data_IF_594199955066
#
_entry.id   IF_594199955066
#
_cell.length_a   1.000
_cell.length_b   1.000
_cell.length_c   1.000
_cell.angle_alpha   90.00
_cell.angle_beta   90.00
_cell.angle_gamma   90.00
#
_symmetry.space_group_name_H-M   'P 1'
#
loop_
_entity.id
_entity.type
_entity.pdbx_description
1 polymer ?
#
# COMPACT_ATOMS: atom_id res chain seq x y z
N UNK A 1 23.42 -74.64 -6.53
CA UNK A 1 23.31 -73.80 -5.10
C UNK A 1 23.40 -72.32 -5.91
N UNK A 2 22.59 -71.50 -6.02
CA UNK A 2 22.23 -70.24 -6.33
C UNK A 2 22.85 -69.28 -6.31
N UNK A 3 23.19 -67.98 -6.78
CA UNK A 3 24.19 -67.18 -7.05
C UNK A 3 23.37 -65.93 -5.98
N UNK A 4 24.26 -64.95 -5.61
CA UNK A 4 23.87 -64.36 -4.92
C UNK A 4 25.22 -63.21 -4.80
N UNK A 5 25.14 -62.41 -5.87
CA UNK A 5 25.88 -61.44 -5.97
C UNK A 5 25.11 -60.24 -5.45
N UNK A 6 26.19 -59.80 -4.38
CA UNK A 6 25.76 -58.21 -4.03
C UNK A 6 25.77 -57.26 -5.06
N UNK A 7 24.89 -56.29 -5.32
CA UNK A 7 25.39 -55.66 -6.45
C UNK A 7 25.81 -54.14 -5.96
N UNK A 8 27.08 -54.28 -5.00
CA UNK A 8 27.35 -53.10 -4.22
C UNK A 8 29.25 -52.99 -4.54
N UNK A 9 29.22 -52.45 -6.53
CA UNK A 9 30.36 -51.94 -6.70
C UNK A 9 29.76 -50.95 -8.17
N UNK A 10 30.60 -50.53 -9.13
CA UNK A 10 29.95 -49.09 -8.89
C UNK A 10 30.20 -48.58 -10.22
N UNK A 11 29.32 -48.84 -10.93
CA UNK A 11 29.06 -48.27 -12.22
C UNK A 11 26.99 -47.77 -11.99
N UNK A 12 26.64 -46.18 -11.65
CA UNK A 12 26.53 -45.30 -12.81
C UNK A 12 26.33 -43.82 -11.94
N UNK A 13 27.33 -43.43 -12.19
CA UNK A 13 27.29 -41.68 -12.21
C UNK A 13 26.58 -40.86 -13.31
N UNK A 14 25.39 -40.80 -13.16
CA UNK A 14 24.40 -39.77 -14.27
C UNK A 14 23.82 -38.59 -13.59
N UNK A 15 24.23 -38.28 -12.10
CA UNK A 15 23.80 -37.26 -11.12
C UNK A 15 24.55 -35.94 -11.84
N UNK A 16 25.71 -36.11 -12.50
CA UNK A 16 26.49 -34.51 -12.38
C UNK A 16 25.89 -34.20 -13.83
N UNK A 17 25.46 -35.03 -15.13
CA UNK A 17 25.64 -34.75 -16.34
C UNK A 17 23.86 -34.39 -16.52
N UNK A 18 22.94 -34.90 -15.75
CA UNK A 18 21.26 -34.61 -15.75
C UNK A 18 21.34 -33.03 -14.92
N UNK A 19 22.50 -33.03 -13.70
CA UNK A 19 22.05 -31.78 -12.66
C UNK A 19 22.67 -30.40 -13.80
N UNK A 20 24.22 -30.78 -14.75
CA UNK A 20 24.32 -29.27 -15.71
C UNK A 20 23.71 -28.74 -16.30
N UNK A 21 22.81 -30.04 -17.42
CA UNK A 21 21.61 -29.71 -17.89
C UNK A 21 20.29 -29.15 -17.49
N UNK A 22 20.24 -29.42 -16.42
CA UNK A 22 18.96 -28.83 -15.80
C UNK A 22 19.82 -27.09 -14.98
N UNK A 23 21.31 -27.03 -14.46
CA UNK A 23 21.38 -26.14 -14.16
C UNK A 23 21.68 -25.26 -15.62
N UNK A 24 21.59 -25.40 -16.76
CA UNK A 24 22.23 -24.55 -18.02
C UNK A 24 20.98 -24.29 -18.42
N UNK A 25 19.95 -24.73 -18.36
CA UNK A 25 18.69 -24.09 -18.84
C UNK A 25 17.76 -22.99 -17.66
N UNK A 26 18.74 -23.55 -16.62
CA UNK A 26 17.78 -21.98 -15.50
C UNK A 26 19.28 -20.95 -15.66
N UNK A 27 20.06 -21.15 -16.21
CA UNK A 27 21.52 -20.03 -16.11
C UNK A 27 20.98 -19.12 -17.49
N UNK A 28 20.34 -20.01 -18.41
CA UNK A 28 19.77 -19.27 -19.58
C UNK A 28 18.56 -18.33 -19.06
N UNK A 29 17.61 -18.74 -18.02
CA UNK A 29 16.73 -18.48 -18.27
C UNK A 29 16.54 -16.96 -16.59
N UNK A 30 17.66 -16.83 -16.44
CA UNK A 30 18.13 -15.98 -15.39
C UNK A 30 17.35 -14.50 -14.93
N UNK A 31 17.27 -13.97 -16.66
CA UNK A 31 17.63 -12.49 -16.65
C UNK A 31 16.13 -11.86 -16.45
N UNK A 32 15.57 -12.33 -16.79
CA UNK A 32 14.40 -12.22 -16.40
C UNK A 32 13.27 -12.93 -16.37
N UNK A 33 12.82 -14.27 -15.74
CA UNK A 33 11.66 -15.16 -15.77
C UNK A 33 10.31 -14.93 -16.43
N UNK A 34 9.60 -13.63 -16.22
CA UNK A 34 8.67 -12.77 -16.84
C UNK A 34 9.17 -12.10 -18.33
N UNK A 35 10.54 -11.78 -18.29
CA UNK A 35 10.50 -11.47 -19.97
C UNK A 35 10.32 -12.41 -20.86
N UNK A 36 10.37 -13.72 -20.75
CA UNK A 36 10.06 -15.09 -21.84
C UNK A 36 8.64 -15.47 -21.69
N UNK A 37 7.48 -14.88 -20.77
CA UNK A 37 6.02 -14.54 -20.36
C UNK A 37 5.88 -13.33 -21.28
N UNK A 38 6.10 -12.39 -21.39
CA UNK A 38 5.91 -11.29 -21.83
C UNK A 38 6.30 -11.07 -23.41
N UNK A 39 7.06 -11.59 -24.12
CA UNK A 39 7.76 -11.98 -25.48
C UNK A 39 6.33 -12.91 -26.22
N UNK A 40 5.94 -13.71 -25.48
CA UNK A 40 4.83 -14.66 -25.75
C UNK A 40 3.39 -13.82 -26.31
N UNK A 41 3.29 -12.49 -25.29
CA UNK A 41 2.31 -12.20 -25.78
C UNK A 41 2.41 -10.55 -26.84
N UNK A 42 3.23 -10.72 -26.59
CA UNK A 42 3.77 -9.38 -27.76
C UNK A 42 3.99 -7.96 -26.90
N UNK A 43 3.68 -8.31 -24.86
CA UNK A 43 3.96 -7.54 -24.24
C UNK A 43 5.41 -7.07 -23.87
N UNK A 44 6.65 -7.56 -24.26
CA UNK A 44 8.09 -7.04 -23.94
C UNK A 44 8.61 -5.99 -23.36
N UNK A 45 7.29 -5.09 -23.25
CA UNK A 45 8.24 -4.23 -21.88
C UNK A 45 7.58 -3.75 -20.64
N UNK A 46 6.19 -4.93 -20.67
CA UNK A 46 5.86 -4.98 -19.11
C UNK A 46 6.43 -5.79 -18.87
N UNK A 47 6.64 -5.25 -17.15
CA UNK A 47 7.11 -5.85 -16.13
C UNK A 47 6.00 -6.77 -14.87
N UNK A 48 6.25 -8.15 -15.11
CA UNK A 48 5.21 -9.12 -14.49
C UNK A 48 5.70 -9.14 -13.11
N UNK A 49 6.95 -9.11 -12.74
CA UNK A 49 7.32 -9.61 -11.44
C UNK A 49 7.07 -8.50 -10.18
N UNK A 50 6.42 -7.21 -10.46
CA UNK A 50 5.69 -6.71 -9.28
C UNK A 50 4.22 -6.62 -9.45
N UNK A 51 3.11 -5.74 -8.71
CA UNK A 51 2.31 -5.60 -8.88
C UNK A 51 2.28 -4.38 -7.66
N UNK A 52 1.43 -3.23 -8.15
CA UNK A 52 1.74 -1.87 -7.33
C UNK A 52 0.24 -1.69 -6.69
N UNK A 53 0.32 -0.69 -5.96
CA UNK A 53 -0.85 -0.59 -4.77
C UNK A 53 -0.55 0.79 -3.91
N UNK A 54 -1.80 1.53 -4.65
CA UNK A 54 -1.92 2.36 -3.67
C UNK A 54 -1.44 2.18 -1.81
N UNK A 55 -0.69 3.27 -1.46
CA UNK A 55 -0.02 2.91 0.21
C UNK A 55 -1.36 2.95 0.91
N UNK A 56 -1.28 2.41 1.96
CA UNK A 56 -2.32 1.57 2.81
C UNK A 56 -3.64 0.49 2.40
N UNK A 57 -3.40 0.32 0.94
CA UNK A 57 -4.93 -0.17 0.37
C UNK A 57 -4.51 -1.66 -0.20
N UNK A 58 -5.06 -2.55 -0.24
CA UNK A 58 -4.84 -3.59 -0.90
C UNK A 58 -5.90 -3.68 -2.13
N UNK A 59 -6.48 -3.31 -2.73
CA UNK A 59 -7.12 -2.66 -3.50
C UNK A 59 -6.56 -2.98 -5.10
N UNK A 60 -6.69 -4.05 -6.03
CA UNK A 60 -5.67 -3.84 -6.77
C UNK A 60 -6.14 -2.33 -8.17
N UNK A 61 -5.39 -1.68 -8.60
CA UNK A 61 -5.69 -0.58 -9.13
C UNK A 61 -5.82 -1.27 -10.59
N UNK A 62 -6.83 -0.62 -11.49
CA UNK A 62 -7.37 -0.60 -13.01
C UNK A 62 -6.01 -1.38 -13.83
N UNK A 63 -4.90 -0.25 -13.35
CA UNK A 63 -3.81 -0.72 -14.46
C UNK A 63 -3.47 -1.98 -14.37
N UNK A 64 -2.94 -2.27 -12.71
CA UNK A 64 -2.60 -3.48 -12.66
C UNK A 64 -3.57 -5.16 -12.59
N UNK A 65 -5.17 -4.80 -12.30
CA UNK A 65 -5.97 -5.66 -13.37
C UNK A 65 -5.94 -6.13 -14.72
N UNK A 66 -5.31 -5.47 -15.67
CA UNK A 66 -4.80 -5.62 -16.82
C UNK A 66 -3.61 -6.02 -17.10
N UNK A 67 -2.58 -5.78 -16.45
CA UNK A 67 -1.45 -6.41 -15.71
C UNK A 67 -1.56 -7.84 -15.99
N UNK A 68 -2.53 -8.70 -14.56
CA UNK A 68 -2.39 -9.69 -14.00
C UNK A 68 -3.37 -10.28 -15.22
N UNK A 69 -4.87 -9.96 -15.80
CA UNK A 69 -4.88 -10.51 -17.03
C UNK A 69 -3.93 -11.09 -18.13
N UNK A 70 -3.75 -10.67 -18.71
CA UNK A 70 -2.06 -10.60 -19.47
C UNK A 70 -1.42 -11.78 -18.64
N UNK A 71 -1.53 -11.72 -17.53
CA UNK A 71 0.08 -12.93 -16.70
C UNK A 71 -0.62 -13.63 -17.37
N UNK A 72 -2.05 -13.72 -16.55
CA UNK A 72 -2.61 -15.25 -16.40
C UNK A 72 -3.15 -15.84 -18.22
N UNK A 73 -3.51 -14.94 -18.91
CA UNK A 73 -2.95 -15.84 -20.33
C UNK A 73 -1.56 -16.42 -20.73
N UNK A 74 -0.86 -15.60 -20.27
CA UNK A 74 0.73 -16.57 -20.28
C UNK A 74 0.84 -17.58 -19.94
N UNK A 75 0.35 -17.47 -18.15
CA UNK A 75 0.62 -18.67 -17.27
C UNK A 75 -0.36 -19.65 -17.69
N UNK A 76 -1.47 -19.73 -18.49
CA UNK A 76 -2.10 -20.61 -19.32
C UNK A 76 -1.62 -21.81 -20.46
N UNK A 77 -0.50 -20.75 -21.45
CA UNK A 77 0.30 -21.02 -22.43
C UNK A 77 1.35 -21.95 -21.72
N UNK A 78 1.49 -21.54 -20.17
CA UNK A 78 2.99 -22.85 -19.56
C UNK A 78 2.28 -23.80 -18.43
N UNK A 79 1.78 -24.20 -18.54
CA UNK A 79 0.78 -25.52 -17.47
C UNK A 79 2.23 -25.72 -16.69
N UNK A 80 3.24 -25.67 -17.09
CA UNK A 80 4.57 -26.36 -16.06
C UNK A 80 4.64 -25.08 -14.99
N UNK A 81 4.42 -24.15 -15.21
CA UNK A 81 4.91 -23.03 -13.82
C UNK A 81 3.62 -22.85 -12.97
N UNK A 82 4.11 -22.64 -11.83
CA UNK A 82 3.50 -22.19 -10.81
C UNK A 82 4.00 -20.65 -10.36
N UNK A 83 2.85 -19.84 -9.97
CA UNK A 83 3.41 -18.53 -9.27
C UNK A 83 3.50 -18.49 -8.24
N UNK A 84 4.12 -17.83 -7.26
CA UNK A 84 3.98 -17.65 -6.12
C UNK A 84 4.15 -16.08 -5.87
N UNK A 85 2.87 -15.70 -4.82
CA UNK A 85 2.46 -14.53 -4.52
C UNK A 85 3.33 -13.59 -3.43
N UNK A 86 3.81 -13.01 -3.40
CA UNK A 86 4.51 -12.65 -2.35
C UNK A 86 4.47 -11.20 -1.73
N UNK A 87 3.28 -10.72 -0.65
CA UNK A 87 3.14 -9.77 -0.36
C UNK A 87 4.18 -8.69 -0.20
N UNK A 88 4.41 -7.76 0.13
CA UNK A 88 5.19 -6.45 0.34
C UNK A 88 4.40 -5.37 1.09
N UNK A 89 5.07 -4.62 1.55
CA UNK A 89 4.75 -3.61 2.68
C UNK A 89 5.94 -2.65 2.72
N UNK A 90 5.54 -1.02 2.81
CA UNK A 90 6.69 -0.05 3.32
C UNK A 90 6.65 0.11 4.33
N UNK A 91 7.07 -0.06 5.21
CA UNK A 91 7.60 0.37 6.93
C UNK A 91 6.97 1.56 6.80
N UNK A 92 7.49 2.93 6.01
CA UNK A 92 7.59 4.09 5.87
C UNK A 92 5.99 4.70 5.45
N UNK A 93 5.98 4.50 4.18
CA UNK A 93 4.73 4.48 3.23
C UNK A 93 3.46 4.21 3.53
N UNK A 94 3.33 3.09 4.33
CA UNK A 94 2.42 2.07 4.34
C UNK A 94 1.69 2.31 5.70
N UNK A 95 3.27 2.67 6.28
CA UNK A 95 3.37 2.66 7.92
C UNK A 95 2.35 4.59 7.71
N UNK A 96 3.14 5.07 7.65
CA UNK A 96 2.67 6.76 7.35
C UNK A 96 0.92 6.83 6.97
N UNK A 97 0.89 6.42 6.24
CA UNK A 97 -0.66 6.12 5.65
C UNK A 97 -1.68 5.10 6.37
N UNK A 98 -1.40 4.07 7.13
CA UNK A 98 -2.01 3.90 7.78
C UNK A 98 -2.18 4.49 9.22
N UNK A 99 -1.63 4.88 9.81
CA UNK A 99 -1.62 6.08 10.60
C UNK A 99 -2.64 7.12 10.47
N UNK A 100 -2.30 8.16 9.41
CA UNK A 100 -2.99 8.85 8.84
C UNK A 100 -4.70 8.48 8.74
N UNK A 101 -5.19 6.98 8.52
CA UNK A 101 -6.38 6.47 8.35
C UNK A 101 -6.96 6.31 9.39
N UNK A 102 -5.94 5.70 10.69
CA UNK A 102 -6.24 5.30 11.56
C UNK A 102 -6.72 6.82 12.38
N UNK A 103 -5.94 7.97 12.39
CA UNK A 103 -6.59 9.10 13.10
C UNK A 103 -7.81 9.72 12.68
N UNK A 104 -8.35 9.34 10.89
CA UNK A 104 -9.05 10.01 10.36
C UNK A 104 -10.41 9.36 10.59
N UNK A 105 -10.08 7.75 10.71
CA UNK A 105 -11.44 7.10 11.42
C UNK A 105 -11.75 7.04 12.63
N UNK A 106 -10.70 7.37 13.40
CA UNK A 106 -10.73 7.58 14.77
C UNK A 106 -11.63 9.09 14.62
N UNK A 107 -11.65 9.99 13.99
CA UNK A 107 -12.41 11.66 14.29
C UNK A 107 -13.54 11.34 13.68
N UNK A 108 -13.48 10.26 12.24
CA UNK A 108 -14.90 10.43 11.61
C UNK A 108 -16.14 9.57 12.86
N UNK A 109 -15.74 8.34 13.35
CA UNK A 109 -15.94 7.63 14.34
C UNK A 109 -16.63 9.12 15.63
N UNK A 110 -15.78 9.75 15.84
CA UNK A 110 -16.17 10.94 16.61
C UNK A 110 -16.97 12.24 16.34
N UNK A 111 -17.24 12.20 15.34
CA UNK A 111 -18.34 13.23 14.05
C UNK A 111 -19.57 12.20 14.19
N UNK A 112 -19.92 11.27 13.70
CA UNK A 112 -21.05 10.25 14.44
C UNK A 112 -20.86 9.44 12.65
N UNK A 113 -19.55 9.49 12.05
CA UNK A 113 -19.93 8.63 10.80
C UNK A 113 -19.56 6.72 11.28
N UNK A 114 -20.43 6.32 10.18
CA UNK A 114 -20.39 4.43 10.41
C UNK A 114 -19.40 4.29 9.47
N UNK A 115 -17.97 4.12 9.71
CA UNK A 115 -16.98 3.37 8.74
C UNK A 115 -17.64 1.62 9.15
N UNK A 116 -17.29 0.89 8.09
CA UNK A 116 -16.95 -0.48 8.18
C UNK A 116 -15.65 -0.62 8.42
N UNK A 117 -15.19 -1.83 9.19
CA UNK A 117 -13.59 -1.85 9.32
C UNK A 117 -12.33 -1.38 8.41
N UNK A 118 -12.48 -1.84 6.98
CA UNK A 118 -12.12 -1.19 6.47
C UNK A 118 -12.73 -0.06 5.48
N UNK A 119 -13.62 0.71 5.37
CA UNK A 119 -13.97 1.86 5.05
C UNK A 119 -13.39 2.44 5.39
N UNK A 120 -12.60 3.26 3.74
CA UNK A 120 -12.27 4.71 3.54
C UNK A 120 -12.37 5.61 4.40
N UNK A 121 -12.24 6.20 5.53
CA UNK A 121 -12.46 8.07 6.04
C UNK A 121 -12.94 8.95 5.22
N UNK A 122 -12.24 8.61 3.98
CA UNK A 122 -11.70 10.06 3.16
C UNK A 122 -10.97 11.11 3.96
N UNK A 123 -10.74 12.06 3.24
CA UNK A 123 -10.15 13.28 3.27
C UNK A 123 -10.84 14.23 4.96
N UNK A 124 -9.99 14.37 5.70
CA UNK A 124 -10.73 15.32 6.82
C UNK A 124 -10.94 17.10 6.62
N UNK A 125 -11.94 17.36 6.48
CA UNK A 125 -12.25 19.00 5.93
C UNK A 125 -11.85 20.13 7.28
N UNK A 126 -10.66 20.23 7.89
CA UNK A 126 -10.07 20.84 9.02
C UNK A 126 -11.08 22.15 9.06
N UNK A 127 -11.59 22.71 7.88
CA UNK A 127 -12.55 23.76 8.00
C UNK A 127 -13.55 23.66 8.76
N UNK A 128 -14.39 22.12 8.91
CA UNK A 128 -15.41 21.66 9.80
C UNK A 128 -14.89 21.93 11.38
N UNK A 129 -15.87 22.59 11.96
CA UNK A 129 -15.81 22.78 13.05
C UNK A 129 -16.35 21.20 14.32
N UNK A 130 -16.83 20.49 13.52
CA UNK A 130 -16.99 18.97 14.33
C UNK A 130 -16.02 18.31 13.99
N UNK A 131 -15.25 18.17 12.83
CA UNK A 131 -13.57 17.71 13.01
C UNK A 131 -12.76 18.23 13.76
N UNK A 132 -12.77 19.35 13.80
CA UNK A 132 -11.42 20.52 14.57
C UNK A 132 -11.87 20.13 16.24
N UNK A 133 -12.90 20.11 16.71
CA UNK A 133 -13.57 19.79 17.83
C UNK A 133 -13.57 18.13 18.11
N UNK A 134 -13.37 17.05 17.24
CA UNK A 134 -12.80 15.74 17.53
C UNK A 134 -11.32 15.65 17.68
N UNK A 135 -10.49 16.42 16.41
CA UNK A 135 -9.22 16.26 16.51
C UNK A 135 -8.29 17.13 18.20
N UNK A 136 -8.97 17.94 18.56
CA UNK A 136 -9.06 18.70 20.06
C UNK A 136 -9.20 17.65 21.13
N UNK A 137 -10.72 17.27 21.16
CA UNK A 137 -10.89 15.94 22.09
C UNK A 137 -9.75 14.56 22.09
N UNK A 138 -9.61 14.24 20.89
CA UNK A 138 -8.37 12.77 20.44
C UNK A 138 -7.15 13.44 20.65
N UNK A 139 -6.80 14.66 21.11
CA UNK A 139 -5.62 15.23 20.96
C UNK A 139 -5.15 15.03 22.48
N UNK A 140 -6.59 15.71 23.26
CA UNK A 140 -6.14 15.96 24.76
C UNK A 140 -6.26 14.69 25.84
N UNK A 141 -6.66 13.62 25.16
CA UNK A 141 -7.11 12.07 25.64
C UNK A 141 -5.81 11.48 25.55
N UNK A 142 -4.98 12.10 23.99
CA UNK A 142 -3.99 11.33 24.10
C UNK A 142 -2.86 12.03 24.98
N UNK A 143 -2.58 13.04 24.73
CA UNK A 143 -1.90 13.92 25.55
C UNK A 143 -1.82 15.35 26.33
N UNK A 144 -2.90 15.74 26.75
CA UNK A 144 -3.35 15.73 27.98
C UNK A 144 -3.67 17.85 27.37
N UNK A 145 -4.76 18.26 27.96
CA UNK A 145 -5.04 19.39 28.09
C UNK A 145 -4.55 20.32 27.98
N UNK A 146 -3.06 20.37 28.58
CA UNK A 146 -1.82 21.78 29.00
C UNK A 146 -1.57 21.39 27.59
N UNK A 147 -1.15 20.45 26.97
CA UNK A 147 -0.41 20.16 26.16
C UNK A 147 -1.19 20.79 24.65
N UNK A 148 -2.50 20.75 24.76
CA UNK A 148 -3.60 21.32 23.66
C UNK A 148 -3.43 23.03 23.72
N UNK A 149 -4.04 23.36 25.22
CA UNK A 149 -3.73 24.68 25.57
C UNK A 149 -2.38 25.42 24.90
N UNK A 150 -1.16 24.62 25.40
CA UNK A 150 -0.25 25.21 24.32
C UNK A 150 -0.05 25.55 23.24
N UNK A 151 -0.29 24.51 22.64
CA UNK A 151 -0.18 24.31 21.24
C UNK A 151 -1.49 25.55 20.14
N UNK A 152 -2.84 25.52 21.48
CA UNK A 152 -3.51 26.58 20.78
C UNK A 152 -3.47 28.12 20.65
N UNK A 153 -2.09 28.14 21.94
CA UNK A 153 -1.55 29.81 22.07
C UNK A 153 -0.89 29.91 21.08
N UNK A 154 0.33 28.90 20.57
CA UNK A 154 1.27 29.08 19.66
C UNK A 154 0.39 29.46 18.37
N UNK A 155 -0.69 28.85 18.39
CA UNK A 155 -1.29 29.12 16.80
C UNK A 155 -1.96 30.07 17.19
N UNK A 156 -2.45 30.83 17.94
CA UNK A 156 -3.07 32.53 18.19
C UNK A 156 -2.05 33.19 17.75
N UNK A 157 -0.85 33.21 18.37
CA UNK A 157 0.79 33.93 18.24
C UNK A 157 1.36 33.83 16.86
N UNK A 158 0.73 32.60 15.64
CA UNK A 158 1.28 32.63 14.55
C UNK A 158 2.78 31.77 14.77
N UNK A 159 2.99 31.29 15.60
CA UNK A 159 4.39 30.45 15.72
C UNK A 159 4.00 28.85 15.04
N UNK A 160 3.03 28.95 14.59
CA UNK A 160 3.16 27.06 13.96
C UNK A 160 3.17 27.60 12.90
N UNK A 161 4.48 26.64 12.07
CA UNK A 161 4.52 26.83 10.54
C UNK A 161 3.58 25.16 9.72
N UNK A 162 2.82 25.99 8.98
CA UNK A 162 1.50 24.90 8.40
C UNK A 162 2.79 23.83 7.82
N UNK A 163 2.78 22.75 8.24
CA UNK A 163 3.27 21.58 7.93
C UNK A 163 2.59 21.19 6.33
N UNK A 164 3.44 21.03 5.28
CA UNK A 164 2.56 21.13 4.33
C UNK A 164 1.56 20.35 3.99
N UNK A 165 0.15 20.25 3.94
CA UNK A 165 -0.68 19.80 3.49
C UNK A 165 -0.45 19.11 2.35
N UNK A 166 -0.50 17.51 2.58
CA UNK A 166 -0.42 16.85 1.38
C UNK A 166 -1.81 17.00 0.00
N UNK A 167 -2.76 17.43 0.72
CA UNK A 167 -3.85 18.25 0.06
C UNK A 167 -3.45 18.61 -1.23
N UNK A 168 -2.34 19.34 -1.04
CA UNK A 168 -1.82 20.96 -2.01
C UNK A 168 -0.95 19.98 -3.22
N UNK A 169 -0.45 18.44 -3.18
CA UNK A 169 0.39 18.01 -4.27
C UNK A 169 -0.14 17.80 -5.28
N UNK A 170 -2.37 17.42 -5.55
CA UNK A 170 -2.71 17.04 -6.17
C UNK A 170 -3.89 18.36 -7.20
N UNK A 171 -3.72 19.42 -6.92
CA UNK A 171 -4.52 20.58 -7.17
C UNK A 171 -3.83 21.23 -8.54
N UNK A 172 -4.49 20.54 -9.27
CA UNK A 172 -4.17 21.88 -10.56
C UNK A 172 -3.96 23.15 -10.62
N UNK A 173 -2.77 23.73 -11.14
CA UNK A 173 -2.31 25.01 -10.95
C UNK A 173 -3.57 25.49 -11.52
N UNK A 174 -4.84 25.53 -12.04
CA UNK A 174 -5.87 26.08 -12.56
C UNK A 174 -7.17 26.52 -11.12
N UNK A 175 -6.95 25.37 -10.75
CA UNK A 175 -8.07 25.42 -9.68
C UNK A 175 -7.64 25.78 -8.42
N UNK A 176 -6.08 26.07 -8.17
CA UNK A 176 -5.25 27.20 -7.32
C UNK A 176 -6.16 28.40 -7.68
N UNK A 177 -5.77 29.44 -8.52
CA UNK A 177 -6.02 30.47 -8.94
C UNK A 177 -7.63 31.33 -8.86
N UNK A 178 -8.81 29.75 -9.27
CA UNK A 178 -9.76 30.05 -8.94
C UNK A 178 -10.25 30.28 -7.25
N UNK A 179 -9.70 29.18 -6.52
CA UNK A 179 -9.99 28.84 -5.16
C UNK A 179 -9.60 30.37 -4.80
N UNK A 180 -8.69 31.22 -4.97
CA UNK A 180 -8.16 32.29 -4.32
C UNK A 180 -9.09 33.71 -4.75
N UNK A 181 -9.84 33.11 -5.86
CA UNK A 181 -10.77 34.54 -6.66
C UNK A 181 -11.98 34.42 -5.26
N UNK A 182 -12.58 33.29 -5.45
CA UNK A 182 -13.79 33.19 -4.64
C UNK A 182 -13.44 33.37 -3.55
N UNK A 183 -12.48 32.70 -2.76
CA UNK A 183 -12.40 32.99 -1.08
C UNK A 183 -12.28 34.71 -0.98
N UNK A 184 -11.56 35.46 -1.84
CA UNK A 184 -11.27 36.52 -1.53
C UNK A 184 -13.43 37.56 -2.02
N UNK A 185 -13.93 36.65 -2.48
CA UNK A 185 -14.90 37.13 -2.85
C UNK A 185 -16.38 36.46 -1.64
N UNK A 186 -15.95 35.75 -1.23
CA UNK A 186 -16.54 35.44 0.19
C UNK A 186 -16.11 35.87 0.95
N UNK A 187 -15.23 36.45 1.63
CA UNK A 187 -14.41 37.25 2.80
C UNK A 187 -15.04 38.86 2.34
N UNK A 188 -15.85 39.13 1.06
CA UNK A 188 -16.30 40.47 1.11
C UNK A 188 -17.59 40.27 1.47
N UNK A 189 -18.65 39.09 1.76
CA UNK A 189 -19.87 38.95 1.65
C UNK A 189 -19.86 38.41 2.92
N UNK A 190 -19.36 37.52 3.87
CA UNK A 190 -19.66 37.11 4.93
C UNK A 190 -19.51 37.86 6.22
N UNK A 191 -19.88 38.97 6.88
CA UNK A 191 -19.70 39.50 7.80
C UNK A 191 -19.83 38.11 9.27
N UNK A 192 -18.21 37.90 9.37
CA UNK A 192 -17.82 37.21 10.40
C UNK A 192 -18.38 38.27 11.79
N UNK A 193 -19.05 37.60 12.81
CA UNK A 193 -19.03 38.23 14.17
C UNK A 193 -17.31 38.16 14.62
N UNK A 194 -16.60 39.31 14.44
CA UNK A 194 -15.35 39.32 15.05
C UNK A 194 -16.04 39.18 16.59
N UNK A 195 -15.37 38.08 17.09
CA UNK A 195 -15.45 37.92 18.53
C UNK A 195 -13.98 38.51 19.32
N UNK A 196 -13.73 39.40 19.71
CA UNK A 196 -12.04 39.58 20.30
C UNK A 196 -11.79 38.37 20.76
N UNK A 197 -10.66 37.98 20.58
CA UNK A 197 -9.50 37.06 21.19
C UNK A 197 -9.71 35.85 20.53
N UNK A 198 -10.97 35.58 19.79
CA UNK A 198 -11.12 34.37 18.65
C UNK A 198 -10.47 34.08 17.64
N UNK A 199 -9.81 33.07 17.14
CA UNK A 199 -8.70 32.56 16.29
C UNK A 199 -8.85 32.92 14.57
N UNK A 200 -8.48 33.24 13.86
CA UNK A 200 -8.79 33.10 12.54
C UNK A 200 -8.96 32.15 11.72
N UNK A 201 -9.73 31.93 10.86
CA UNK A 201 -10.26 30.79 10.34
C UNK A 201 -9.12 29.99 9.64
N UNK A 202 -7.69 30.97 9.26
CA UNK A 202 -6.68 30.24 9.08
C UNK A 202 -5.94 29.44 10.22
N UNK A 203 -6.04 30.47 11.07
CA UNK A 203 -5.16 29.67 12.42
C UNK A 203 -5.53 29.16 12.51
N UNK A 204 -7.04 28.59 12.56
CA UNK A 204 -8.06 27.52 13.00
C UNK A 204 -7.76 26.16 12.37
N UNK A 205 -7.50 26.38 10.97
CA UNK A 205 -6.62 25.27 9.99
C UNK A 205 -5.27 24.67 10.56
N UNK A 206 -4.78 25.59 10.79
CA UNK A 206 -3.25 25.28 10.61
C UNK A 206 -3.25 24.81 12.43
N UNK A 207 -4.01 24.87 13.26
CA UNK A 207 -4.12 24.27 14.52
C UNK A 207 -4.66 22.66 14.26
N UNK A 208 -5.95 22.61 13.48
CA UNK A 208 -6.29 21.36 13.47
C UNK A 208 -5.28 20.96 12.29
N UNK A 209 -4.00 20.94 11.46
CA UNK A 209 -3.36 19.96 10.55
C UNK A 209 -2.43 19.92 11.53
N UNK A 210 -1.77 20.69 12.52
CA UNK A 210 -0.55 20.29 13.22
C UNK A 210 -1.03 19.22 14.52
N UNK A 211 -2.27 19.09 15.27
CA UNK A 211 -3.31 18.10 15.74
C UNK A 211 -3.34 16.73 14.88
N UNK A 212 -3.58 17.03 14.24
CA UNK A 212 -3.70 15.75 12.91
C UNK A 212 -2.11 15.06 12.88
N UNK A 213 -1.21 16.16 12.46
CA UNK A 213 0.17 15.51 12.28
C UNK A 213 0.59 14.95 13.33
N UNK A 214 0.47 15.63 14.59
CA UNK A 214 0.85 15.13 16.13
C UNK A 214 0.04 13.80 16.47
N UNK A 215 -0.98 13.77 16.38
CA UNK A 215 -1.53 12.23 16.35
C UNK A 215 -1.16 11.53 15.50
N UNK A 216 -0.87 11.52 14.04
CA UNK A 216 -0.21 10.64 13.25
C UNK A 216 1.15 10.39 13.97
N UNK A 217 1.99 11.14 14.16
CA UNK A 217 3.28 10.75 14.88
C UNK A 217 3.27 10.04 16.23
N UNK A 218 2.00 10.02 16.68
CA UNK A 218 2.10 9.22 17.74
C UNK A 218 1.34 7.74 17.90
N UNK A 219 1.06 7.62 16.80
CA UNK A 219 0.31 6.58 16.66
C UNK A 219 1.48 5.39 16.55
N UNK A 220 1.23 4.14 17.38
CA UNK A 220 2.12 3.30 17.01
C UNK A 220 2.44 2.31 16.04
N UNK A 221 3.12 2.64 14.97
CA UNK A 221 3.02 1.80 14.30
C UNK A 221 2.93 -0.05 14.32
N UNK A 222 1.51 -0.20 13.65
CA UNK A 222 1.30 -1.98 13.36
C UNK A 222 1.98 -2.34 12.29
N UNK A 223 3.12 -3.24 13.29
CA UNK A 223 3.73 -4.11 12.79
C UNK A 223 3.02 -5.46 11.87
N UNK A 224 1.94 -5.82 12.86
CA UNK A 224 0.98 -6.69 12.42
C UNK A 224 -0.09 -6.15 11.55
N UNK A 225 -0.56 -4.85 11.35
CA UNK A 225 -1.22 -4.06 10.37
C UNK A 225 -0.51 -4.24 9.27
N UNK A 226 0.82 -4.12 9.24
CA UNK A 226 1.92 -3.58 7.61
C UNK A 226 1.71 -5.00 7.39
N UNK A 227 1.64 -6.14 8.10
CA UNK A 227 1.79 -7.53 7.59
C UNK A 227 0.49 -8.26 6.91
N UNK A 228 -0.31 -7.85 7.80
CA UNK A 228 -1.84 -7.73 6.86
C UNK A 228 -1.94 -7.05 5.90
N UNK A 229 -1.87 -5.68 5.87
CA UNK A 229 -1.92 -5.25 4.51
C UNK A 229 -1.39 -6.36 3.07
N UNK A 230 0.15 -6.62 3.27
CA UNK A 230 1.09 -7.36 2.50
C UNK A 230 0.08 -8.74 2.23
N UNK A 231 -0.50 -9.46 3.75
CA UNK A 231 -1.56 -11.00 3.14
C UNK A 231 -2.64 -10.49 2.74
N UNK A 232 -2.94 -9.01 3.01
CA UNK A 232 -4.42 -8.73 1.49
C UNK A 232 -3.87 -8.57 0.45
N UNK A 233 -2.60 -7.79 0.07
CA UNK A 233 -2.43 -7.94 -0.87
C UNK A 233 -2.24 -8.66 -2.08
N UNK A 234 -1.48 -9.95 -1.45
CA UNK A 234 -0.94 -11.07 -1.99
C UNK A 234 -2.09 -11.84 -2.19
N UNK A 235 -3.20 -11.48 -1.05
CA UNK A 235 -4.30 -12.35 -1.62
C UNK A 235 -5.72 -12.01 -2.73
N UNK A 236 -5.56 -10.50 -2.94
CA UNK A 236 -6.31 -9.85 -4.18
C UNK A 236 -5.76 -10.20 -5.62
N UNK A 237 -4.27 -10.12 -5.59
CA UNK A 237 -3.11 -10.69 -6.74
C UNK A 237 -3.76 -12.58 -7.26
N UNK A 238 -3.71 -12.97 -6.24
CA UNK A 238 -4.18 -14.43 -6.13
C UNK A 238 -5.86 -14.66 -6.64
N UNK A 239 -6.40 -14.08 -5.99
CA UNK A 239 -7.79 -13.87 -6.28
C UNK A 239 -8.30 -13.41 -7.76
N UNK A 240 -7.44 -12.09 -8.17
CA UNK A 240 -7.57 -11.96 -9.49
C UNK A 240 -6.94 -12.50 -10.59
N UNK A 241 -6.13 -13.33 -10.49
CA UNK A 241 -5.57 -14.52 -11.33
C UNK A 241 -6.46 -15.89 -11.22
N UNK A 242 -7.00 -15.97 -9.96
CA UNK A 242 -7.80 -17.32 -10.10
C UNK A 242 -9.72 -16.50 -11.13
N UNK A 243 -9.63 -15.76 -11.04
CA UNK A 243 -10.98 -15.14 -11.33
C UNK A 243 -10.89 -15.95 -12.91
N UNK A 244 -12.19 -15.73 -13.45
CA UNK A 244 -12.66 -16.55 -14.53
C UNK A 244 -12.15 -17.58 -14.60
N UNK A 245 -11.40 -18.57 -13.62
CA UNK A 245 -10.67 -19.88 -13.99
C UNK A 245 -9.75 -19.39 -14.92
N UNK A 246 -8.78 -18.53 -14.95
CA UNK A 246 -7.76 -18.18 -15.60
C UNK A 246 -6.87 -18.84 -14.97
N UNK A 247 -6.05 -19.37 -13.95
CA UNK A 247 -4.79 -20.23 -13.31
C UNK A 247 -5.83 -20.67 -12.18
N UNK A 248 -5.27 -22.05 -12.09
CA UNK A 248 -5.77 -22.78 -11.15
C UNK A 248 -5.13 -22.93 -9.80
N UNK A 249 -6.26 -23.00 -8.51
CA UNK A 249 -5.54 -22.86 -7.53
C UNK A 249 -4.07 -23.88 -6.49
N UNK A 250 -4.01 -24.35 -7.46
CA UNK A 250 -2.89 -25.34 -7.18
C UNK A 250 -1.51 -24.58 -7.52
N UNK A 251 -1.81 -24.11 -8.54
CA UNK A 251 -0.26 -23.45 -9.25
C UNK A 251 -0.68 -21.85 -9.00
N UNK A 252 -1.27 -21.70 -7.71
CA UNK A 252 -0.88 -20.16 -7.07
C UNK A 252 -0.47 -20.54 -5.54
N UNK A 253 0.44 -19.88 -5.20
CA UNK A 253 0.77 -19.95 -3.36
C UNK A 253 1.27 -18.53 -3.51
N UNK A 254 0.59 -18.23 -2.03
CA UNK A 254 1.00 -17.11 -1.35
C UNK A 254 2.13 -17.20 -0.31
N UNK A 255 2.98 -16.50 -0.76
CA UNK A 255 4.40 -16.59 -0.05
C UNK A 255 4.32 -15.73 1.39
N UNK A 256 4.89 -16.19 2.02
CA UNK A 256 5.39 -15.13 3.68
C UNK A 256 5.64 -13.46 3.31
N UNK A 257 4.61 -12.94 3.67
CA UNK A 257 4.87 -11.46 3.87
C UNK A 257 6.35 -10.92 3.90
N UNK A 258 6.66 -9.94 3.36
CA UNK A 258 8.11 -9.03 3.66
C UNK A 258 8.13 -8.15 3.30
N UNK A 259 8.87 -7.03 4.38
CA UNK A 259 9.14 -5.54 4.21
C UNK A 259 9.70 -5.60 2.82
N UNK A 260 9.45 -4.18 1.99
CA UNK A 260 9.93 -4.06 0.78
C UNK A 260 11.80 -3.38 1.35
N UNK A 261 12.48 -3.60 0.75
CA UNK A 261 13.77 -3.56 0.96
C UNK A 261 14.36 -1.95 0.54
N UNK A 262 13.42 -0.92 -0.53
CA UNK A 262 14.01 -0.33 -1.67
C UNK A 262 12.79 0.73 -0.98
N UNK A 263 12.98 2.37 -0.97
CA UNK A 263 11.51 3.08 -0.56
C UNK A 263 11.05 3.56 -1.63
N UNK A 264 11.08 3.21 -2.90
CA UNK A 264 10.63 3.26 -4.26
C UNK A 264 9.52 3.11 -4.33
N UNK A 265 8.45 2.38 -3.90
CA UNK A 265 7.22 1.79 -3.90
C UNK A 265 6.51 1.30 -2.79
N UNK A 266 5.11 0.77 -3.27
CA UNK A 266 4.24 -0.20 -2.42
C UNK A 266 3.58 -1.20 -3.89
N UNK A 267 4.18 -2.42 -3.11
CA UNK A 267 4.37 -3.53 -3.83
C UNK A 267 4.03 -4.60 -3.46
N UNK A 268 3.51 -5.79 -4.38
CA UNK A 268 3.49 -7.36 -4.32
C UNK A 268 4.34 -7.75 -4.95
N UNK A 269 5.19 -8.73 -4.68
CA UNK A 269 6.52 -8.89 -5.57
C UNK A 269 5.49 -10.82 -6.13
N UNK A 270 6.08 -10.77 -7.25
CA UNK A 270 5.79 -12.39 -7.81
C UNK A 270 7.26 -13.15 -8.08
N UNK A 271 7.39 -14.51 -8.05
CA UNK A 271 8.16 -14.91 -8.68
C UNK A 271 7.32 -16.44 -9.10
N UNK A 272 7.70 -16.89 -9.99
CA UNK A 272 7.48 -18.15 -10.88
C UNK A 272 8.45 -19.67 -10.12
N UNK A 273 7.80 -20.36 -10.39
CA UNK A 273 8.12 -21.87 -10.07
C UNK A 273 7.61 -22.46 -10.59
N UNK A 274 8.35 -24.18 -10.50
CA UNK A 274 7.78 -25.21 -11.33
C UNK A 274 6.93 -26.04 -11.10
N UNK A 275 6.03 -26.60 -11.35
CA UNK A 275 5.16 -27.73 -11.01
C UNK A 275 6.39 -29.19 -10.37
N UNK A 276 6.15 -29.61 -9.56
CA UNK A 276 7.06 -30.75 -9.71
C UNK A 276 6.54 -31.84 -10.54
N UNK A 277 7.57 -32.51 -11.19
CA UNK A 277 6.83 -33.47 -12.10
C UNK A 277 7.04 -34.64 -11.34
N UNK A 278 5.71 -34.99 -10.92
CA UNK A 278 5.84 -36.67 -10.05
C UNK A 278 6.21 -37.96 -10.82
N UNK A 279 7.94 -38.20 -9.96
CA UNK A 279 8.22 -39.37 -10.07
C UNK A 279 7.72 -40.34 -9.53
#
# INVERSE_FOLDING_TARGET
>A
LPVSGELNDPQFSIGPIIWKAFVNIMLKAVTAPFRALGSLLGAGAEKFDAVEFDPGKAELPPPEKEKLKKLAEALQKKPQLKLVVQGQFSPEIDGLELKQLNVSRAVAARTGAKLGPDEDPGPLDFGDSKVRGALEKLFEERFGAKAFTDLEQAAKRGEIKPRASQEEAGVDPKTKKKRKGFAKLWRATKLYKIVPGAMSPEQSDVLAGELFARLVESDPNPEEALSKLAGERAQAVAAELQSANAVPADRLQIGESQPLADEAGVSAKLNLDVVPTGG
#
